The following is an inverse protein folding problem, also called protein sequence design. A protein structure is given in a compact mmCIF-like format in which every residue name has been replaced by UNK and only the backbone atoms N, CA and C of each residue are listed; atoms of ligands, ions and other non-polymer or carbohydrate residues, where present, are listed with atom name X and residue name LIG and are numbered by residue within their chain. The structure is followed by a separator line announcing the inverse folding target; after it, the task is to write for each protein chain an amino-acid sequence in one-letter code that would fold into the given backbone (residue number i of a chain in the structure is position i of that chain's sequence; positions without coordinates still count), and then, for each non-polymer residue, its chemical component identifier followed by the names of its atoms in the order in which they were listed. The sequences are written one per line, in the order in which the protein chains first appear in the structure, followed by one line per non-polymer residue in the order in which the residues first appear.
data_IF_285022253082
#
_entry.id   IF_285022253082
#
_cell.length_a   1.000
_cell.length_b   1.000
_cell.length_c   1.000
_cell.angle_alpha   90.00
_cell.angle_beta   90.00
_cell.angle_gamma   90.00
#
_symmetry.space_group_name_H-M   'P 1'
#
loop_
_entity.id
_entity.type
_entity.pdbx_description
1 polymer ?
#
# COMPACT_ATOMS: atom_id res chain seq x y z
N UNK A 1 6.31 27.29 14.12
CA UNK A 1 6.77 26.25 13.58
C UNK A 1 5.98 25.35 12.96
N UNK A 2 5.10 25.45 11.67
CA UNK A 2 4.42 25.37 10.49
C UNK A 2 4.24 23.57 10.76
N UNK A 3 4.02 22.70 11.19
CA UNK A 3 3.83 21.30 10.91
C UNK A 3 3.02 21.33 9.46
N UNK A 4 4.18 21.13 8.48
CA UNK A 4 4.47 20.47 7.28
C UNK A 4 4.10 19.29 7.46
N UNK A 5 2.72 18.60 7.80
CA UNK A 5 2.49 16.84 7.33
C UNK A 5 2.55 17.20 5.68
N UNK A 6 3.38 16.64 5.23
CA UNK A 6 3.73 16.27 3.78
C UNK A 6 2.98 15.23 3.50
N UNK A 7 1.85 15.73 2.59
CA UNK A 7 0.89 14.89 2.06
C UNK A 7 1.05 13.86 0.74
N UNK A 8 2.23 14.61 0.62
CA UNK A 8 3.11 13.48 -0.62
C UNK A 8 4.53 13.31 -0.77
N UNK A 9 4.76 11.90 -0.79
CA UNK A 9 6.08 11.80 -0.99
C UNK A 9 6.30 11.19 -2.25
N UNK A 10 7.70 11.90 -2.76
CA UNK A 10 7.96 11.72 -4.18
C UNK A 10 9.10 11.05 -4.20
N UNK A 11 9.29 10.28 -5.63
CA UNK A 11 10.46 9.54 -5.83
C UNK A 11 10.79 9.43 -6.95
N UNK A 12 11.84 9.18 -7.33
CA UNK A 12 12.49 9.04 -8.39
C UNK A 12 13.10 7.81 -9.00
N UNK A 13 12.96 6.95 -9.72
CA UNK A 13 13.79 5.54 -9.65
C UNK A 13 14.34 5.20 -11.19
N UNK A 14 15.77 4.65 -11.18
CA UNK A 14 15.68 3.79 -12.62
C UNK A 14 14.90 2.98 -13.09
N UNK A 15 14.27 2.35 -14.34
CA UNK A 15 13.40 1.59 -14.61
C UNK A 15 13.97 0.02 -13.88
N UNK A 16 13.41 -0.35 -12.75
CA UNK A 16 13.51 -1.97 -12.31
C UNK A 16 13.85 -2.94 -13.62
N UNK A 17 14.37 -3.90 -12.70
CA UNK A 17 14.34 -5.39 -13.68
C UNK A 17 12.52 -5.85 -13.37
N UNK A 18 12.05 -6.19 -15.09
CA UNK A 18 10.61 -6.96 -15.00
C UNK A 18 10.34 -7.58 -13.97
N UNK A 19 9.18 -8.17 -13.75
CA UNK A 19 9.10 -9.58 -12.71
C UNK A 19 8.87 -10.84 -13.59
N UNK A 20 9.35 -10.71 -15.31
CA UNK A 20 9.60 -11.67 -15.94
C UNK A 20 11.39 -12.09 -15.48
N UNK A 21 12.03 -10.81 -14.97
CA UNK A 21 13.65 -10.76 -15.09
C UNK A 21 13.50 -10.96 -13.55
N UNK A 22 12.45 -10.54 -12.76
CA UNK A 22 12.51 -11.04 -11.12
C UNK A 22 13.44 -12.28 -10.42
N UNK A 23 12.80 -13.18 -11.27
CA UNK A 23 13.25 -14.39 -10.61
C UNK A 23 13.77 -15.07 -11.57
N UNK A 24 14.58 -16.26 -11.39
CA UNK A 24 15.38 -17.19 -12.17
C UNK A 24 15.06 -18.20 -11.44
N UNK A 25 14.78 -19.39 -11.95
CA UNK A 25 14.85 -21.19 -11.84
C UNK A 25 15.97 -22.08 -11.86
N UNK A 26 16.68 -22.59 -10.92
CA UNK A 26 17.36 -23.46 -10.89
C UNK A 26 16.92 -24.92 -10.77
N UNK A 27 17.26 -26.16 -10.86
CA UNK A 27 16.82 -27.69 -10.77
C UNK A 27 18.46 -27.54 -9.43
N UNK A 28 17.52 -28.29 -8.62
CA UNK A 28 18.31 -28.52 -7.28
C UNK A 28 17.89 -30.20 -6.84
N UNK A 29 18.46 -30.81 -6.31
CA UNK A 29 18.11 -32.07 -5.52
C UNK A 29 17.61 -32.49 -3.99
N UNK A 30 16.41 -32.33 -3.60
CA UNK A 30 16.22 -32.35 -2.93
C UNK A 30 15.28 -34.23 -2.41
N UNK A 31 15.90 -34.88 -1.29
CA UNK A 31 15.85 -36.11 -1.08
C UNK A 31 16.11 -36.75 -2.29
N UNK A 32 16.57 -37.03 -3.38
CA UNK A 32 17.07 -37.93 -4.63
C UNK A 32 15.91 -37.18 -5.46
N UNK A 33 15.20 -36.24 -5.45
CA UNK A 33 14.34 -35.72 -6.56
C UNK A 33 14.79 -34.26 -7.00
N UNK A 34 14.64 -34.23 -8.12
CA UNK A 34 14.72 -33.11 -9.10
C UNK A 34 13.95 -32.21 -8.51
N UNK A 35 14.34 -30.98 -8.23
CA UNK A 35 12.79 -29.65 -8.15
C UNK A 35 13.52 -28.49 -8.18
N UNK A 36 12.60 -27.98 -8.87
CA UNK A 36 12.92 -26.69 -9.71
C UNK A 36 12.60 -25.50 -7.73
N UNK A 37 13.75 -24.89 -7.96
CA UNK A 37 13.47 -23.57 -6.80
C UNK A 37 14.17 -22.50 -7.34
N UNK A 38 13.04 -21.36 -7.42
CA UNK A 38 13.42 -20.23 -7.91
C UNK A 38 14.25 -18.94 -6.94
N UNK A 39 14.57 -18.51 -7.37
CA UNK A 39 15.55 -16.93 -6.60
C UNK A 39 15.79 -15.62 -7.53
N UNK A 40 15.86 -14.81 -6.55
CA UNK A 40 15.46 -13.17 -7.39
C UNK A 40 17.16 -13.17 -7.60
N UNK A 41 16.87 -12.77 -9.19
CA UNK A 41 17.91 -12.69 -9.61
C UNK A 41 19.35 -11.39 -9.15
N UNK A 42 20.28 -11.37 -9.75
CA UNK A 42 21.72 -10.72 -8.67
C UNK A 42 20.86 -9.09 -9.09
N UNK A 43 20.80 -8.77 -10.48
CA UNK A 43 20.17 -7.42 -10.68
C UNK A 43 18.98 -7.36 -10.23
N UNK A 44 17.92 -8.04 -9.78
CA UNK A 44 17.11 -7.62 -8.79
C UNK A 44 17.56 -7.65 -7.37
N UNK A 45 18.18 -7.79 -6.94
CA UNK A 45 18.94 -7.90 -5.17
C UNK A 45 19.82 -6.58 -5.77
N UNK A 46 20.37 -6.26 -6.57
CA UNK A 46 21.30 -4.90 -6.51
C UNK A 46 19.78 -3.49 -6.65
N UNK A 47 19.11 -3.49 -7.79
CA UNK A 47 18.15 -2.94 -8.04
C UNK A 47 17.56 -2.27 -6.44
N UNK A 48 17.01 -3.31 -5.92
CA UNK A 48 16.25 -3.43 -4.50
C UNK A 48 16.91 -2.31 -3.10
N UNK A 49 18.12 -3.24 -2.88
CA UNK A 49 19.16 -2.66 -2.51
C UNK A 49 19.64 -1.26 -2.33
N UNK A 50 19.79 -0.70 -3.62
CA UNK A 50 20.02 0.60 -3.69
C UNK A 50 19.00 1.77 -4.28
N UNK A 51 18.10 1.04 -4.50
CA UNK A 51 16.47 1.89 -4.35
C UNK A 51 15.84 1.73 -3.28
N UNK A 52 15.84 0.61 -1.79
CA UNK A 52 15.66 1.03 -0.66
C UNK A 52 16.32 1.91 0.14
N UNK A 53 17.83 2.10 -0.34
CA UNK A 53 18.56 3.45 0.40
C UNK A 53 18.53 4.25 0.28
N UNK A 54 17.88 4.82 -1.02
CA UNK A 54 17.65 5.63 -1.86
C UNK A 54 15.97 6.39 -0.93
N UNK A 55 15.70 5.42 -0.98
CA UNK A 55 13.92 5.54 -0.63
C UNK A 55 14.33 6.31 1.47
N UNK A 56 14.73 5.72 1.51
CA UNK A 56 15.47 6.00 3.00
C UNK A 56 16.03 7.35 3.42
N UNK A 57 17.00 7.90 2.62
CA UNK A 57 17.13 9.17 2.25
C UNK A 57 16.05 10.13 1.99
N UNK A 58 15.16 9.78 0.94
CA UNK A 58 14.21 10.35 0.40
C UNK A 58 12.85 10.95 1.23
N UNK A 59 12.35 9.95 2.34
CA UNK A 59 11.57 9.57 3.48
C UNK A 59 12.76 10.62 4.34
N UNK A 60 13.53 10.94 4.84
CA UNK A 60 14.09 11.45 5.84
C UNK A 60 14.42 13.48 5.45
N UNK A 61 14.63 13.46 4.03
CA UNK A 61 14.90 14.93 3.42
C UNK A 61 13.48 15.50 3.16
N UNK A 62 12.39 14.52 2.86
CA UNK A 62 11.29 15.22 2.67
C UNK A 62 10.36 15.58 3.70
N UNK A 63 10.93 15.04 4.90
CA UNK A 63 10.42 14.93 6.27
C UNK A 63 9.07 14.12 6.49
N UNK A 64 8.38 13.14 5.32
CA UNK A 64 7.69 12.18 5.64
C UNK A 64 7.03 11.28 7.08
N UNK A 65 6.53 11.73 7.25
CA UNK A 65 6.04 11.38 9.07
C UNK A 65 4.53 10.42 8.71
N UNK A 66 4.50 9.52 8.63
CA UNK A 66 2.99 8.60 8.69
C UNK A 66 3.57 7.48 9.61
N UNK A 67 2.35 7.12 10.39
CA UNK A 67 2.55 6.04 11.32
C UNK A 67 2.27 4.39 10.31
N UNK A 68 3.02 3.80 10.19
CA UNK A 68 3.06 2.63 9.58
C UNK A 68 2.01 1.72 10.35
N UNK A 69 1.23 2.04 9.64
CA UNK A 69 0.13 0.87 9.93
C UNK A 69 -0.72 -0.24 9.03
N UNK A 70 -1.14 -1.07 9.49
CA UNK A 70 -1.91 -2.52 8.70
C UNK A 70 -3.41 -1.97 7.74
N UNK A 71 -3.72 -0.52 7.67
CA UNK A 71 -4.94 0.02 7.62
C UNK A 71 -5.09 1.40 6.41
N UNK A 72 -4.01 1.62 6.80
CA UNK A 72 -4.08 2.71 5.56
C UNK A 72 -3.18 2.26 4.63
N UNK A 73 -3.95 2.71 3.66
CA UNK A 73 -3.90 2.85 1.77
C UNK A 73 -2.80 3.69 1.59
N UNK A 74 -2.46 3.23 0.65
CA UNK A 74 -1.87 4.64 -0.39
C UNK A 74 -2.18 4.25 -1.63
N UNK A 75 -1.84 5.07 -2.41
CA UNK A 75 -2.05 5.76 -3.45
C UNK A 75 -0.51 5.72 -4.00
N UNK A 76 0.04 4.95 -5.11
CA UNK A 76 1.44 4.94 -5.91
C UNK A 76 0.98 5.53 -7.70
N UNK A 77 1.18 6.47 -7.36
CA UNK A 77 1.29 7.15 -8.48
C UNK A 77 2.15 7.10 -9.48
N UNK A 78 2.35 6.62 -10.69
CA UNK A 78 3.34 6.40 -11.08
C UNK A 78 3.53 6.82 -12.82
N UNK A 79 4.80 7.69 -13.38
CA UNK A 79 5.21 8.24 -14.52
C UNK A 79 5.74 7.34 -15.34
N UNK A 80 6.18 6.92 -16.31
CA UNK A 80 7.33 6.44 -16.28
C UNK A 80 7.48 6.97 -18.28
N UNK A 81 9.20 6.81 -17.70
CA UNK A 81 9.52 7.55 -18.91
C UNK A 81 10.90 6.40 -19.36
N UNK A 82 10.15 5.47 -20.41
CA UNK A 82 10.82 3.74 -20.97
C UNK A 82 12.10 4.41 -22.20
N UNK A 83 12.95 3.71 -22.09
CA UNK A 83 14.08 3.84 -23.17
C UNK A 83 13.79 3.80 -24.71
N UNK A 84 12.01 2.44 -24.45
CA UNK A 84 12.30 2.21 -25.88
C UNK A 84 10.85 2.43 -25.93
N UNK A 85 9.67 1.56 -27.16
CA UNK A 85 8.19 1.26 -27.05
C UNK A 85 8.39 0.09 -26.34
N UNK A 86 6.83 -0.83 -26.42
CA UNK A 86 6.76 -2.34 -26.36
C UNK A 86 6.76 -2.62 -24.58
N UNK A 87 6.98 -1.59 -23.97
CA UNK A 87 7.18 -2.19 -22.88
C UNK A 87 6.20 -1.63 -21.61
N UNK A 88 5.78 -2.38 -21.01
CA UNK A 88 4.41 -2.89 -20.25
C UNK A 88 4.83 -2.40 -18.61
N UNK A 89 3.86 -1.71 -18.15
CA UNK A 89 4.42 -0.67 -17.02
C UNK A 89 4.20 -1.67 -16.22
N UNK A 90 2.84 -2.40 -16.14
CA UNK A 90 2.22 -3.02 -14.91
C UNK A 90 3.84 -4.13 -14.83
N UNK A 91 4.48 -4.61 -15.39
CA UNK A 91 5.80 -5.63 -14.91
C UNK A 91 6.67 -5.16 -14.23
N UNK A 92 6.92 -3.28 -13.90
CA UNK A 92 7.49 -3.15 -13.18
C UNK A 92 7.26 -2.67 -11.86
N UNK A 93 5.99 -2.57 -11.40
CA UNK A 93 5.96 -2.43 -10.04
C UNK A 93 6.46 -3.05 -8.80
N UNK A 94 6.54 -4.70 -9.01
CA UNK A 94 6.31 -5.54 -8.04
C UNK A 94 7.65 -5.39 -7.19
N UNK A 95 8.87 -5.23 -8.31
CA UNK A 95 10.04 -4.92 -7.60
C UNK A 95 10.56 -3.21 -6.68
N UNK A 96 9.76 -2.42 -7.42
CA UNK A 96 9.63 -1.61 -6.68
C UNK A 96 9.16 -1.26 -5.39
N UNK A 97 7.81 -1.68 -5.22
CA UNK A 97 6.93 -2.06 -4.42
C UNK A 97 7.97 -3.25 -3.27
N UNK A 98 8.68 -4.00 -3.50
CA UNK A 98 9.37 -4.97 -2.92
C UNK A 98 10.56 -4.04 -2.32
N UNK A 99 11.20 -3.04 -2.95
CA UNK A 99 11.80 -2.17 -2.47
C UNK A 99 11.53 -1.41 -1.47
N UNK A 100 10.42 -0.75 -1.54
CA UNK A 100 9.66 0.20 -0.79
C UNK A 100 9.47 -0.65 0.45
N UNK A 101 8.83 -1.73 0.68
CA UNK A 101 8.47 -2.33 1.63
C UNK A 101 9.25 -2.41 2.14
N UNK A 102 10.79 -2.92 1.86
CA UNK A 102 11.79 -3.42 2.78
C UNK A 102 12.02 -2.10 3.76
N UNK A 103 12.06 -1.40 3.16
CA UNK A 103 12.11 0.18 4.18
C UNK A 103 11.35 0.09 5.85
N UNK A 104 10.14 -0.51 5.71
CA UNK A 104 9.20 0.01 6.28
C UNK A 104 9.00 1.46 6.81
N UNK A 105 9.10 2.12 6.04
CA UNK A 105 9.30 3.80 6.53
C UNK A 105 8.11 3.79 5.91
N UNK A 106 7.45 3.44 4.99
CA UNK A 106 6.49 4.11 4.35
C UNK A 106 5.05 3.07 4.64
N UNK A 107 4.74 1.44 4.29
CA UNK A 107 4.13 0.84 5.18
C UNK A 107 4.77 -0.09 5.49
N UNK A 108 3.89 -1.09 5.94
CA UNK A 108 4.63 -2.58 6.50
C UNK A 108 4.22 -3.76 5.50
N UNK A 109 3.58 -3.28 4.37
CA UNK A 109 3.29 -4.47 3.36
C UNK A 109 2.37 -3.59 2.30
N UNK A 110 3.24 -4.47 1.46
CA UNK A 110 2.45 -3.99 -0.44
C UNK A 110 1.03 -3.85 -0.41
N UNK A 111 -0.19 -5.03 0.06
CA UNK A 111 -1.07 -5.02 0.33
C UNK A 111 -1.82 -4.20 0.53
N UNK A 112 -1.26 -2.74 0.69
CA UNK A 112 -2.10 -1.57 0.77
C UNK A 112 -2.07 -0.84 0.15
N UNK A 113 -1.45 -1.11 -1.33
CA UNK A 113 -0.94 0.05 -2.21
C UNK A 113 -1.83 -0.03 -3.01
N UNK A 114 -2.46 0.90 -3.92
CA UNK A 114 -2.97 1.26 -4.65
C UNK A 114 -2.42 1.77 -6.27
N UNK A 115 -1.79 0.85 -6.93
CA UNK A 115 -0.73 1.01 -7.89
C UNK A 115 -1.61 1.88 -9.20
N UNK A 116 -1.24 3.20 -9.70
CA UNK A 116 -1.85 3.91 -10.94
C UNK A 116 -0.93 4.21 -11.75
N UNK A 117 -0.47 4.03 -12.88
CA UNK A 117 -0.24 4.76 -14.09
C UNK A 117 -0.68 5.83 -14.73
N UNK A 118 -0.15 6.70 -14.72
CA UNK A 118 -0.50 8.29 -14.62
C UNK A 118 -0.20 8.61 -16.49
N UNK A 119 1.02 8.44 -16.33
CA UNK A 119 1.34 8.25 -18.19
C UNK A 119 2.49 7.52 -18.58
N UNK A 120 2.95 7.50 -19.52
CA UNK A 120 3.89 6.46 -20.40
C UNK A 120 4.33 7.86 -21.38
N UNK A 121 5.81 7.57 -21.23
CA UNK A 121 6.54 8.78 -21.94
C UNK A 121 7.88 8.04 -22.57
N UNK A 122 8.85 8.07 -23.44
CA UNK A 122 9.80 7.67 -24.09
C UNK A 122 10.92 8.60 -24.19
N UNK A 123 11.98 8.22 -23.00
CA UNK A 123 13.36 9.22 -23.02
C UNK A 123 14.39 8.08 -22.60
N UNK A 124 14.81 7.63 -24.09
CA UNK A 124 16.37 6.93 -24.17
C UNK A 124 17.47 7.48 -23.57
N UNK A 125 17.35 8.75 -23.03
CA UNK A 125 18.63 9.18 -22.76
C UNK A 125 18.95 9.24 -21.48
N UNK A 126 17.71 9.44 -20.76
CA UNK A 126 17.15 8.78 -19.03
C UNK A 126 15.88 8.12 -18.40
N UNK A 127 16.00 6.86 -18.74
CA UNK A 127 14.91 6.34 -18.98
C UNK A 127 14.71 6.60 -16.75
N UNK A 128 13.38 6.26 -16.36
CA UNK A 128 13.00 6.45 -14.95
C UNK A 128 11.62 5.82 -14.93
N UNK A 129 11.69 5.94 -13.41
CA UNK A 129 10.12 6.16 -13.06
C UNK A 129 9.94 7.51 -12.13
N UNK A 130 9.06 8.03 -12.30
CA UNK A 130 8.73 9.36 -11.33
C UNK A 130 7.24 8.47 -10.21
N UNK A 131 7.54 8.31 -8.87
CA UNK A 131 6.51 7.77 -8.40
C UNK A 131 6.02 9.30 -7.29
N UNK A 132 4.87 9.32 -6.85
CA UNK A 132 4.21 10.37 -5.94
C UNK A 132 2.99 9.01 -4.87
N UNK A 133 3.85 9.05 -4.08
CA UNK A 133 3.08 8.41 -3.00
C UNK A 133 2.39 9.45 -1.90
N UNK A 134 1.09 9.25 -1.49
CA UNK A 134 0.16 9.58 -0.89
C UNK A 134 -0.35 8.52 0.23
N UNK A 135 -1.30 8.88 1.32
CA UNK A 135 -2.38 8.26 1.97
C UNK A 135 -3.62 8.34 1.08
N UNK A 136 -4.28 7.41 0.81
CA UNK A 136 -6.05 7.15 0.28
C UNK A 136 -6.73 8.10 1.73
N UNK A 137 -7.87 9.03 1.04
CA UNK A 137 -8.77 9.45 2.04
C UNK A 137 -9.78 8.71 3.22
N UNK A 138 -10.08 7.61 1.95
CA UNK A 138 -10.84 6.25 2.54
C UNK A 138 -10.13 5.52 3.62
N UNK A 139 -11.29 5.55 4.73
CA UNK A 139 -10.74 4.16 5.71
C UNK A 139 -11.52 2.89 6.03
N UNK A 140 -11.20 1.75 4.93
CA UNK A 140 -11.93 0.52 5.49
C UNK A 140 -12.93 0.76 3.99
N UNK A 141 -14.47 0.49 4.77
CA UNK A 141 -15.38 0.91 3.58
C UNK A 141 -15.99 2.31 3.55
N UNK A 142 -15.55 3.08 5.26
CA UNK A 142 -15.75 4.49 4.93
C UNK A 142 -14.66 5.26 4.08
N UNK A 143 -15.71 6.16 3.35
CA UNK A 143 -15.03 7.35 2.19
C UNK A 143 -14.07 8.05 3.14
N UNK A 144 -14.54 8.59 4.20
CA UNK A 144 -13.24 9.27 4.89
C UNK A 144 -13.13 9.29 6.42
N UNK A 145 -12.23 9.85 7.31
CA UNK A 145 -12.62 9.97 8.43
C UNK A 145 -13.86 10.44 9.65
N UNK A 146 -14.15 11.36 8.68
CA UNK A 146 -15.70 11.97 9.27
C UNK A 146 -16.75 10.98 9.64
N UNK A 147 -16.80 10.24 8.00
CA UNK A 147 -18.08 9.15 7.67
C UNK A 147 -17.75 7.97 9.24
N UNK A 148 -16.73 7.75 8.95
CA UNK A 148 -15.90 6.88 10.33
C UNK A 148 -16.42 7.21 11.66
N UNK A 149 -15.69 8.54 12.10
CA UNK A 149 -16.36 8.95 13.06
C UNK A 149 -17.71 8.99 13.62
N UNK A 150 -18.65 9.47 12.62
CA UNK A 150 -20.06 9.28 13.06
C UNK A 150 -20.69 8.08 12.74
N UNK A 151 -19.75 6.61 12.37
CA UNK A 151 -20.48 5.59 12.42
C UNK A 151 -20.19 5.00 13.79
N UNK A 152 -19.12 4.89 14.34
CA UNK A 152 -18.52 4.97 15.92
C UNK A 152 -19.22 5.65 16.27
N UNK A 153 -19.64 6.80 16.38
CA UNK A 153 -20.83 7.30 17.05
C UNK A 153 -22.00 6.71 17.91
N UNK A 154 -22.45 6.56 16.62
CA UNK A 154 -23.56 5.39 16.39
C UNK A 154 -23.68 3.63 17.47
N UNK A 155 -22.33 3.41 17.05
CA UNK A 155 -21.88 2.55 17.82
C UNK A 155 -21.63 2.71 19.52
N UNK A 156 -21.50 3.58 20.05
CA UNK A 156 -21.60 3.77 21.31
C UNK A 156 -23.00 3.45 22.08
N UNK A 157 -24.01 4.04 21.68
CA UNK A 157 -24.89 3.91 21.83
C UNK A 157 -26.18 2.44 21.67
N UNK A 158 -24.90 1.48 20.97
CA UNK A 158 -25.94 -0.03 20.57
C UNK A 158 -24.90 -1.04 21.78
N UNK A 159 -26.59 -1.54 22.08
CA UNK A 159 -26.11 -2.66 23.47
C UNK A 159 -25.28 -3.35 22.73
N UNK A 160 -25.06 -3.74 21.62
CA UNK A 160 -24.41 -4.64 20.97
C UNK A 160 -22.51 -4.40 20.96
N UNK A 161 -22.18 -2.91 21.01
CA UNK A 161 -21.09 -2.82 20.86
C UNK A 161 -19.97 -2.90 22.21
N UNK A 162 -19.29 -3.23 21.81
CA UNK A 162 -17.76 -4.12 22.88
C UNK A 162 -17.93 -5.58 23.13
N UNK A 163 -19.04 -6.26 23.14
CA UNK A 163 -20.09 -7.30 23.16
C UNK A 163 -19.94 -8.36 22.38
N UNK A 164 -20.42 -8.29 21.55
CA UNK A 164 -20.70 -9.30 20.55
C UNK A 164 -20.87 -8.90 19.00
N UNK A 165 -20.15 -7.74 19.01
CA UNK A 165 -20.32 -7.15 17.57
C UNK A 165 -19.07 -6.85 16.81
N UNK A 166 -18.75 -7.10 16.07
CA UNK A 166 -17.36 -6.93 14.80
C UNK A 166 -17.15 -6.48 14.10
N UNK A 167 -18.34 -5.46 13.23
CA UNK A 167 -18.68 -4.71 12.23
C UNK A 167 -17.80 -3.98 11.99
N UNK A 168 -17.89 -2.72 12.87
CA UNK A 168 -17.10 -1.77 12.83
C UNK A 168 -15.19 -2.09 12.63
N UNK A 169 -14.54 -3.32 13.64
CA UNK A 169 -13.38 -3.84 13.49
C UNK A 169 -13.50 -4.39 11.73
N UNK A 170 -14.36 -5.13 11.25
CA UNK A 170 -14.29 -5.30 10.09
C UNK A 170 -14.18 -4.33 9.06
N UNK A 171 -15.60 -3.70 8.89
CA UNK A 171 -15.80 -2.44 8.37
C UNK A 171 -14.25 -1.64 8.13
N UNK A 172 -13.82 -1.48 9.47
CA UNK A 172 -12.33 -0.52 9.52
C UNK A 172 -11.02 -1.42 8.88
N UNK A 173 -10.96 -2.89 8.85
CA UNK A 173 -10.69 -3.39 8.08
C UNK A 173 -10.20 -3.49 5.90
N UNK A 174 -11.60 -2.64 6.16
CA UNK A 174 -11.96 -2.64 4.53
C UNK A 174 -12.72 -4.11 4.13
N UNK A 175 -13.29 -5.07 5.06
CA UNK A 175 -13.96 -5.86 4.35
C UNK A 175 -15.45 -5.56 4.27
N UNK A 176 -16.21 -5.60 3.07
CA UNK A 176 -17.25 -5.38 3.10
C UNK A 176 -18.45 -6.06 3.84
N UNK A 177 -19.11 -4.73 4.59
CA UNK A 177 -19.99 -5.39 5.29
C UNK A 177 -21.45 -5.16 5.09
N UNK A 178 -22.39 -5.96 4.36
CA UNK A 178 -23.90 -6.31 4.03
C UNK A 178 -24.84 -5.12 4.95
N UNK A 179 -24.86 -5.15 6.45
CA UNK A 179 -25.15 -4.68 7.68
C UNK A 179 -25.14 -3.18 7.35
N UNK A 180 -23.58 -2.70 7.00
CA UNK A 180 -23.78 -1.15 6.35
C UNK A 180 -24.19 -0.42 5.57
N UNK A 181 -24.96 -0.02 5.52
CA UNK A 181 -25.82 1.14 4.14
C UNK A 181 -25.99 2.81 4.40
N UNK A 182 -25.42 3.50 3.58
CA UNK A 182 -25.27 4.72 4.14
C UNK A 182 -24.75 5.46 5.16
N UNK A 183 -23.82 4.74 5.52
CA UNK A 183 -23.15 4.52 6.45
C UNK A 183 -23.50 4.75 8.19
N UNK A 184 -24.80 3.71 8.31
CA UNK A 184 -25.27 3.02 9.07
C UNK A 184 -25.92 1.99 8.96
N UNK A 185 -25.79 1.43 10.39
CA UNK A 185 -25.90 -0.01 10.88
C UNK A 185 -27.29 -0.53 11.17
N UNK A 186 -27.63 -1.37 10.21
CA UNK A 186 -28.91 -1.91 9.81
C UNK A 186 -29.21 -2.84 11.22
N UNK A 187 -28.34 -3.23 11.80
CA UNK A 187 -28.35 -4.57 13.18
C UNK A 187 -27.67 -3.77 14.56
N UNK A 188 -28.64 -2.17 14.52
CA UNK A 188 -28.23 -1.33 15.64
C UNK A 188 -29.00 -1.71 16.63
N UNK A 189 -28.98 -1.72 17.86
CA UNK A 189 -29.75 -2.05 18.91
C UNK A 189 -29.49 -1.19 19.94
N UNK A 190 -30.76 0.13 20.40
CA UNK A 190 -30.58 0.88 21.34
C UNK A 190 -30.28 0.50 22.78
N UNK A 191 -28.97 0.92 23.09
CA UNK A 191 -28.75 0.24 24.69
C UNK A 191 -30.27 1.25 25.53
N UNK A 192 -30.81 0.55 26.58
CA UNK A 192 -31.78 0.65 27.54
C UNK A 192 -30.93 2.07 28.08
N UNK A 193 -30.81 2.77 28.39
CA UNK A 193 -30.68 3.91 29.48
C UNK A 193 -31.26 2.99 30.72
N UNK A 194 -30.85 2.67 31.50
CA UNK A 194 -30.96 2.44 32.73
C UNK A 194 -31.27 3.59 34.14
N UNK A 195 -32.00 4.48 34.10
CA UNK A 195 -31.84 5.73 35.02
C UNK A 195 -31.50 4.99 36.00
N UNK A 196 -30.64 5.95 36.64
CA UNK A 196 -29.38 5.66 38.17
C UNK A 196 -30.01 6.64 38.92
#
# INVERSE_FOLDING_TARGET
MTNRNMSELKLISAIPPSVNHYLAYRAIMKNGKPMAMSYKTPEAVKYREEFADYVCAEVRKQGWEHEVNKSQHFYVDAVFYFPQVDLDANNYFKVMLDAITDTQMIWADDNVVCERVQAIYYDSDNPRVELTIHPVDYIGVFENASQLEKFKSNCIGCKRYKRNCSLLKRAIEGRIQKEIHDGLCDVYQEAKHVDK
#
